data_IF_619847314372
#
_entry.id   IF_619847314372
#
_cell.length_a   1.000
_cell.length_b   1.000
_cell.length_c   1.000
_cell.angle_alpha   90.00
_cell.angle_beta   90.00
_cell.angle_gamma   90.00
#
_symmetry.space_group_name_H-M   'P 1'
#
loop_
_entity.id
_entity.type
_entity.pdbx_description
1 polymer ?
#
# COMPACT_ATOMS: atom_id res chain seq x y z
N UNK A 1 -2.09 -4.13 20.43
CA UNK A 1 -2.83 -4.58 19.13
C UNK A 1 -4.21 -4.57 18.83
N UNK A 2 -4.93 -5.44 19.85
CA UNK A 2 -6.57 -5.44 20.09
C UNK A 2 -7.16 -4.23 20.66
N UNK A 3 -6.49 -2.80 21.15
CA UNK A 3 -7.48 -1.53 21.39
C UNK A 3 -7.00 -1.13 20.30
N UNK A 4 -6.53 -1.35 18.76
CA UNK A 4 -6.30 -0.52 17.90
C UNK A 4 -6.77 -0.73 17.11
N UNK A 5 -8.10 -2.25 16.71
CA UNK A 5 -8.61 -3.09 15.79
C UNK A 5 -10.04 -1.58 15.64
N UNK A 6 -10.15 -1.12 16.11
CA UNK A 6 -11.39 -0.48 15.89
C UNK A 6 -10.76 1.52 15.33
N UNK A 7 -9.44 1.58 15.21
CA UNK A 7 -8.70 2.72 15.33
C UNK A 7 -7.94 2.21 13.55
N UNK A 8 -8.22 1.14 13.21
CA UNK A 8 -7.53 0.97 12.14
C UNK A 8 -8.10 1.47 10.49
N UNK A 9 -7.85 2.19 9.79
CA UNK A 9 -8.11 2.06 7.96
C UNK A 9 -8.01 1.21 7.65
N UNK A 10 -9.55 0.59 7.28
CA UNK A 10 -10.05 -0.46 6.81
C UNK A 10 -10.44 -1.40 7.57
N UNK A 11 -10.91 -1.28 8.70
CA UNK A 11 -11.99 -1.63 9.72
C UNK A 11 -10.89 -3.06 10.16
N UNK A 12 -11.84 -4.61 10.13
CA UNK A 12 -11.51 -5.62 10.68
C UNK A 12 -10.36 -6.32 9.61
N UNK A 13 -10.09 -5.42 8.45
CA UNK A 13 -9.10 -6.38 7.47
C UNK A 13 -7.98 -6.48 8.31
N UNK A 14 -7.48 -6.07 9.64
CA UNK A 14 -5.94 -6.21 10.41
C UNK A 14 -6.27 -7.23 10.87
N UNK A 15 -7.32 -8.01 11.35
CA UNK A 15 -7.70 -9.56 11.99
C UNK A 15 -6.79 -10.41 11.16
N UNK A 16 -6.44 -9.84 9.55
CA UNK A 16 -6.29 -11.11 9.05
C UNK A 16 -4.90 -11.57 8.78
N UNK A 17 -3.35 -10.52 10.04
CA UNK A 17 -2.56 -10.40 10.44
C UNK A 17 -2.61 -11.04 11.61
N UNK A 18 -3.85 -11.46 12.56
CA UNK A 18 -3.74 -12.23 14.15
C UNK A 18 -3.16 -13.49 14.54
N UNK A 19 -2.12 -13.36 15.65
CA UNK A 19 -1.15 -14.48 15.76
C UNK A 19 -0.08 -14.82 14.70
N UNK A 20 -0.20 -14.31 13.21
CA UNK A 20 0.96 -14.37 12.22
C UNK A 20 2.09 -12.82 11.92
N UNK A 21 3.02 -12.90 11.63
CA UNK A 21 3.61 -11.96 10.81
C UNK A 21 2.95 -11.14 10.23
N UNK A 22 3.15 -9.78 10.19
CA UNK A 22 2.69 -8.39 9.30
C UNK A 22 3.52 -8.50 7.74
N UNK A 23 4.47 -8.90 7.85
CA UNK A 23 5.69 -8.68 6.70
C UNK A 23 4.68 -9.32 5.20
N UNK A 24 4.19 -10.20 5.05
CA UNK A 24 3.56 -10.37 4.04
C UNK A 24 2.47 -9.72 3.55
N UNK A 25 1.65 -8.96 4.62
CA UNK A 25 0.67 -7.80 4.16
C UNK A 25 1.25 -6.45 4.02
N UNK A 26 2.26 -6.19 4.51
CA UNK A 26 3.26 -5.27 4.21
C UNK A 26 3.50 -5.17 2.94
N UNK A 27 4.18 -6.16 2.05
CA UNK A 27 4.37 -6.00 0.57
C UNK A 27 3.28 -5.90 -0.38
N UNK A 28 1.98 -6.53 0.22
CA UNK A 28 0.87 -5.95 -0.76
C UNK A 28 0.29 -4.53 -0.34
N UNK A 29 -0.13 -3.98 1.01
CA UNK A 29 -0.46 -2.63 1.39
C UNK A 29 0.67 -1.72 1.54
N UNK A 30 1.52 -1.68 0.83
CA UNK A 30 3.29 -0.76 0.76
C UNK A 30 3.03 0.57 0.89
N UNK A 31 1.57 1.15 1.06
CA UNK A 31 1.37 2.27 1.62
C UNK A 31 0.92 2.46 3.18
N UNK A 32 1.28 1.36 3.70
CA UNK A 32 1.45 1.23 5.11
C UNK A 32 2.84 1.31 5.59
N UNK A 33 3.69 1.25 4.80
CA UNK A 33 5.34 1.31 4.99
C UNK A 33 5.88 2.62 5.01
N UNK A 34 4.85 3.62 5.98
CA UNK A 34 5.74 4.85 6.49
C UNK A 34 6.09 5.19 8.03
N UNK A 35 7.20 6.14 7.87
CA UNK A 35 7.52 6.16 9.27
C UNK A 35 6.42 6.76 10.19
N UNK A 36 5.20 7.21 10.12
CA UNK A 36 4.37 7.33 11.32
C UNK A 36 3.25 5.99 11.67
N UNK A 37 3.20 5.14 10.30
CA UNK A 37 2.68 3.69 10.94
C UNK A 37 3.77 3.17 11.88
N UNK A 38 4.87 2.79 11.65
CA UNK A 38 6.11 2.64 12.76
C UNK A 38 6.18 2.92 14.07
N UNK A 39 5.37 4.12 13.92
CA UNK A 39 5.50 5.14 15.19
C UNK A 39 4.00 4.73 15.82
N UNK A 40 3.23 4.28 15.13
CA UNK A 40 2.05 4.13 15.74
C UNK A 40 2.43 2.71 16.34
N UNK A 41 3.08 1.67 15.66
CA UNK A 41 2.96 0.55 15.88
C UNK A 41 3.84 0.41 17.14
N UNK A 42 5.12 0.90 17.27
CA UNK A 42 5.98 0.77 18.53
C UNK A 42 4.99 1.10 19.96
N UNK A 43 3.93 1.98 19.86
CA UNK A 43 3.47 2.29 21.31
C UNK A 43 2.39 0.76 21.53
N UNK A 44 2.58 -0.23 20.78
CA UNK A 44 1.46 -1.40 20.85
C UNK A 44 2.68 -2.09 20.67
N UNK A 45 4.12 -2.26 21.06
CA UNK A 45 5.27 -3.31 21.10
C UNK A 45 5.11 -4.02 22.51
N UNK A 46 4.86 -5.64 22.56
CA UNK A 46 5.15 -6.28 24.24
C UNK A 46 6.06 -7.01 24.45
N UNK A 47 6.96 -7.02 23.68
CA UNK A 47 7.97 -7.85 23.44
C UNK A 47 9.04 -8.02 21.85
N UNK A 48 10.14 -8.46 21.91
CA UNK A 48 10.80 -9.38 20.66
C UNK A 48 11.19 -10.73 20.14
N UNK A 49 10.67 -11.59 19.25
CA UNK A 49 10.78 -12.80 19.26
C UNK A 49 12.67 -13.12 19.34
N UNK A 50 12.83 -14.43 19.68
CA UNK A 50 14.13 -14.73 20.05
C UNK A 50 15.15 -15.49 18.76
N UNK A 51 14.16 -16.48 17.93
CA UNK A 51 14.44 -16.86 16.75
C UNK A 51 13.12 -16.26 15.35
N UNK A 52 13.84 -15.64 14.61
CA UNK A 52 13.36 -15.25 13.69
C UNK A 52 13.66 -16.28 12.27
N UNK A 53 12.39 -16.98 11.57
CA UNK A 53 12.83 -17.76 10.47
C UNK A 53 12.15 -16.65 9.22
N UNK A 54 13.06 -16.61 8.48
CA UNK A 54 12.62 -15.72 6.94
C UNK A 54 11.83 -16.48 6.32
N UNK A 55 10.68 -15.56 6.03
CA UNK A 55 9.63 -15.91 4.81
C UNK A 55 10.07 -15.61 3.53
N UNK A 56 9.67 -16.37 2.55
CA UNK A 56 10.12 -15.91 1.14
C UNK A 56 8.65 -15.79 0.64
N UNK A 57 8.65 -14.10 0.67
CA UNK A 57 7.68 -13.96 -0.42
C UNK A 57 7.63 -13.38 -1.79
N UNK A 58 6.77 -14.17 -2.29
CA UNK A 58 6.15 -13.65 -3.85
C UNK A 58 5.91 -12.56 -3.88
N UNK A 59 6.52 -11.52 -4.90
CA UNK A 59 6.24 -10.22 -5.38
C UNK A 59 4.42 -10.05 -5.92
N UNK A 60 3.79 -9.81 -5.07
CA UNK A 60 2.48 -9.65 -5.67
C UNK A 60 2.42 -8.78 -6.84
N UNK A 61 3.21 -7.75 -7.18
CA UNK A 61 2.97 -6.76 -7.95
C UNK A 61 3.89 -7.16 -9.77
N UNK A 62 4.43 -8.15 -9.67
CA UNK A 62 5.07 -9.07 -10.91
C UNK A 62 4.62 -8.41 -12.37
N UNK A 63 2.95 -8.80 -12.17
CA UNK A 63 2.15 -8.81 -13.62
C UNK A 63 1.41 -7.40 -13.45
N UNK A 64 1.90 -6.05 -12.53
CA UNK A 64 1.42 -4.83 -13.11
C UNK A 64 2.08 -4.43 -14.43
N UNK A 65 0.79 -4.14 -15.01
CA UNK A 65 1.16 -3.74 -16.59
C UNK A 65 2.01 -2.61 -16.72
N UNK A 66 2.10 -1.94 -17.96
CA UNK A 66 3.04 -1.12 -18.19
C UNK A 66 1.98 0.23 -18.32
N UNK A 67 2.38 1.18 -17.65
CA UNK A 67 1.79 2.77 -17.94
C UNK A 67 2.33 4.01 -18.50
N UNK A 68 1.09 4.44 -19.01
CA UNK A 68 2.37 6.16 -19.47
C UNK A 68 3.17 6.95 -18.48
N UNK A 69 4.26 7.19 -19.14
CA UNK A 69 5.18 7.97 -18.38
C UNK A 69 5.05 9.33 -18.35
N UNK A 70 3.85 9.99 -18.66
CA UNK A 70 3.65 11.25 -18.71
C UNK A 70 2.54 11.19 -17.10
N UNK A 71 2.27 10.11 -16.88
CA UNK A 71 1.27 10.14 -15.74
C UNK A 71 2.05 10.74 -14.79
N UNK A 72 1.47 11.55 -13.63
CA UNK A 72 2.13 11.84 -12.01
C UNK A 72 2.24 10.51 -11.45
N UNK A 73 3.22 9.72 -11.42
CA UNK A 73 3.13 9.02 -10.36
C UNK A 73 3.44 9.28 -8.64
N UNK A 74 2.09 8.86 -7.80
CA UNK A 74 2.33 9.27 -6.76
C UNK A 74 2.49 7.73 -5.90
N UNK A 75 2.37 6.70 -6.10
CA UNK A 75 2.71 5.52 -5.45
C UNK A 75 3.08 4.30 -6.63
N UNK A 76 4.11 3.54 -6.43
CA UNK A 76 4.47 2.62 -7.51
C UNK A 76 3.86 1.17 -7.50
N UNK A 77 3.94 0.84 -5.91
CA UNK A 77 3.34 -0.30 -5.93
C UNK A 77 2.39 -0.47 -4.56
N UNK A 78 1.20 -0.41 -4.74
CA UNK A 78 0.33 -0.50 -5.81
C UNK A 78 0.20 0.43 -6.93
N UNK A 79 -0.18 0.68 -7.62
CA UNK A 79 0.35 2.10 -8.48
C UNK A 79 -0.74 2.84 -8.71
N UNK A 80 -0.38 3.97 -8.20
CA UNK A 80 -1.53 4.80 -8.28
C UNK A 80 -0.86 6.23 -8.67
N UNK A 81 -1.50 6.75 -9.88
CA UNK A 81 -1.38 7.79 -10.56
C UNK A 81 -2.29 8.58 -10.89
N UNK A 82 -1.71 10.01 -11.07
CA UNK A 82 -2.86 11.40 -11.59
C UNK A 82 -2.70 11.16 -12.84
N UNK A 83 -3.91 11.76 -13.40
CA UNK A 83 -3.65 12.74 -14.73
C UNK A 83 -2.45 14.13 -15.17
N UNK A 84 -1.41 14.60 -15.52
CA UNK A 84 -1.22 15.69 -15.64
C UNK A 84 -2.17 16.79 -15.77
N UNK A 85 -2.25 17.82 -14.83
CA UNK A 85 -2.76 18.87 -15.06
C UNK A 85 -3.07 19.95 -15.58
N UNK A 86 -2.17 20.10 -17.07
CA UNK A 86 -2.05 20.23 -18.39
C UNK A 86 -3.07 19.58 -19.18
N UNK A 87 -3.03 18.56 -18.87
CA UNK A 87 -4.36 17.27 -20.06
C UNK A 87 -5.22 17.29 -19.50
N UNK A 88 -5.73 17.62 -18.28
CA UNK A 88 -7.13 17.47 -17.69
C UNK A 88 -7.61 18.16 -17.82
N UNK A 89 -7.46 19.75 -18.85
CA UNK A 89 -8.24 20.52 -19.43
C UNK A 89 -8.55 20.75 -20.84
N UNK A 90 -7.71 19.83 -21.17
CA UNK A 90 -7.29 19.76 -22.87
C UNK A 90 -8.67 19.20 -23.66
N UNK A 91 -9.01 18.27 -23.19
CA UNK A 91 -10.24 17.27 -23.63
C UNK A 91 -11.31 17.39 -23.18
N UNK A 92 -12.88 16.73 -23.20
CA UNK A 92 -13.74 16.63 -22.24
C UNK A 92 -13.35 14.82 -21.58
N UNK A 93 -13.16 14.19 -22.79
CA UNK A 93 -12.60 13.10 -22.10
C UNK A 93 -10.92 12.57 -22.62
N UNK A 94 -10.50 12.42 -21.22
CA UNK A 94 -9.42 12.04 -20.99
C UNK A 94 -8.46 10.82 -21.44
N UNK A 95 -7.43 10.92 -22.27
CA UNK A 95 -7.09 9.32 -22.91
C UNK A 95 -6.83 8.46 -22.13
N UNK A 96 -7.40 7.32 -22.20
CA UNK A 96 -7.15 6.07 -21.33
C UNK A 96 -5.89 5.94 -20.78
N UNK A 97 -4.86 6.12 -21.28
CA UNK A 97 -3.31 6.25 -21.12
C UNK A 97 -3.09 7.16 -20.23
N UNK A 98 -3.74 8.14 -20.22
CA UNK A 98 -3.55 9.62 -18.76
C UNK A 98 -4.43 9.23 -17.97
N UNK A 99 -5.66 8.68 -18.29
CA UNK A 99 -6.81 8.44 -16.84
C UNK A 99 -6.31 8.10 -15.33
N UNK A 100 -6.48 9.00 -14.54
CA UNK A 100 -6.49 9.04 -13.04
C UNK A 100 -6.44 6.80 -12.67
N UNK A 101 -5.21 6.64 -12.19
CA UNK A 101 -5.50 5.51 -11.78
C UNK A 101 -4.99 5.02 -10.33
N UNK A 102 -5.86 4.67 -9.14
CA UNK A 102 -6.39 3.82 -8.01
C UNK A 102 -6.42 2.72 -8.03
N UNK A 103 -5.19 1.79 -7.22
CA UNK A 103 -4.82 0.79 -6.88
C UNK A 103 -4.96 0.14 -5.65
N UNK A 104 -5.67 -0.43 -4.94
CA UNK A 104 -5.79 -0.98 -3.62
C UNK A 104 -4.65 -1.95 -3.45
#
# INVERSE_FOLDING_TARGET
MTKFINLHPGGNKILEAAGGKVEPFWNIYRSNKRDQVYLILEQYRIGSLINEQKVVTIDPFKYEPDRSSELVVNLVEPFNAETPRNSLIEDFYTDNNLFFVRNH
#
